data_IF_363469267666
#
_entry.id   IF_363469267666
#
_cell.length_a   1.000
_cell.length_b   1.000
_cell.length_c   1.000
_cell.angle_alpha   90.00
_cell.angle_beta   90.00
_cell.angle_gamma   90.00
#
_symmetry.space_group_name_H-M   'P 1'
#
loop_
_entity.id
_entity.type
_entity.pdbx_description
1 polymer ?
#
# COMPACT_ATOMS: atom_id res chain seq x y z
N UNK A 1 -8.64 -11.25 10.16
CA UNK A 1 -8.56 -10.86 8.85
C UNK A 1 -8.80 -9.69 9.12
N UNK A 2 -9.63 -8.73 9.52
CA UNK A 2 -10.73 -7.24 9.49
C UNK A 2 -9.29 -6.38 10.32
N UNK A 3 -9.30 -7.43 11.56
CA UNK A 3 -8.14 -6.43 12.46
C UNK A 3 -6.28 -6.34 12.29
N UNK A 4 -6.20 -7.11 10.80
CA UNK A 4 -5.34 -6.65 10.62
C UNK A 4 -4.81 -5.64 9.52
N UNK A 5 -5.97 -5.37 8.56
CA UNK A 5 -5.97 -4.83 8.07
C UNK A 5 -6.89 -3.22 7.86
N UNK A 6 -7.43 -3.02 9.04
CA UNK A 6 -8.63 -1.97 9.65
C UNK A 6 -7.33 -0.99 10.43
N UNK A 7 -6.30 -0.86 10.92
CA UNK A 7 -5.27 -0.11 11.12
C UNK A 7 -4.28 -0.89 12.15
N UNK A 8 -3.48 -1.70 11.03
CA UNK A 8 -2.01 -2.25 11.63
C UNK A 8 -1.51 -1.03 12.32
N UNK A 9 -1.44 -1.09 13.80
CA UNK A 9 -0.17 -0.24 14.75
C UNK A 9 1.07 -1.21 14.61
N UNK A 10 1.11 -0.91 12.96
CA UNK A 10 2.21 -1.86 13.01
C UNK A 10 3.71 -0.99 12.26
N UNK A 11 4.27 -0.30 13.69
CA UNK A 11 5.46 0.08 13.30
C UNK A 11 6.68 -0.05 12.90
N UNK A 12 6.94 0.41 11.94
CA UNK A 12 8.54 -0.49 11.47
C UNK A 12 9.65 0.59 11.95
N UNK A 13 10.78 0.14 12.21
CA UNK A 13 11.84 0.70 12.89
C UNK A 13 13.16 0.88 11.51
N UNK A 14 14.20 1.63 11.27
CA UNK A 14 14.93 1.99 10.45
C UNK A 14 15.45 0.45 10.24
N UNK A 15 15.86 -0.65 10.97
CA UNK A 15 16.28 -1.84 10.63
C UNK A 15 15.12 -2.77 9.79
N UNK A 16 14.28 -2.95 10.14
CA UNK A 16 13.04 -3.48 9.49
C UNK A 16 12.40 -2.73 7.68
N UNK A 17 12.91 -1.77 7.99
CA UNK A 17 12.92 -0.67 6.70
C UNK A 17 13.92 -1.37 5.71
N UNK A 18 14.98 -1.03 6.17
CA UNK A 18 16.29 -1.69 6.03
C UNK A 18 16.30 -3.46 5.51
N UNK A 19 15.80 -4.15 6.03
CA UNK A 19 15.66 -5.28 5.38
C UNK A 19 14.58 -5.75 4.37
N UNK A 20 13.33 -4.90 4.62
CA UNK A 20 12.31 -5.24 3.58
C UNK A 20 12.51 -4.39 2.29
N UNK A 21 13.11 -2.97 2.34
CA UNK A 21 12.89 -2.52 1.03
C UNK A 21 14.43 -2.56 0.58
N UNK A 22 15.16 -3.57 0.91
CA UNK A 22 16.57 -3.22 0.58
C UNK A 22 17.55 -1.81 0.18
N UNK A 23 17.05 -1.28 1.05
CA UNK A 23 17.90 0.06 1.00
C UNK A 23 18.65 0.46 2.49
N UNK A 24 20.04 0.66 2.21
CA UNK A 24 20.73 1.11 3.53
C UNK A 24 20.01 1.35 4.87
N UNK A 25 19.90 1.66 6.19
CA UNK A 25 19.34 2.05 6.91
C UNK A 25 20.01 3.76 6.71
N UNK A 26 21.24 3.79 6.62
CA UNK A 26 22.07 5.02 6.14
C UNK A 26 21.22 5.94 5.93
N UNK A 27 20.94 5.64 4.84
CA UNK A 27 19.87 6.24 3.45
C UNK A 27 18.95 6.63 3.45
N UNK A 28 17.95 5.82 4.71
CA UNK A 28 16.76 5.74 5.24
C UNK A 28 17.03 7.02 6.06
N UNK A 29 17.81 6.91 6.77
CA UNK A 29 17.92 8.22 8.13
C UNK A 29 18.39 9.35 7.25
N UNK A 30 19.19 9.30 6.10
CA UNK A 30 18.92 10.95 5.92
C UNK A 30 18.11 11.06 5.04
N UNK A 31 17.15 9.92 4.20
CA UNK A 31 15.78 11.05 3.82
C UNK A 31 14.97 10.79 4.31
N UNK A 32 14.28 10.57 6.23
CA UNK A 32 13.89 10.99 7.04
C UNK A 32 14.17 11.91 7.07
N UNK A 33 15.48 12.32 7.85
CA UNK A 33 15.90 13.36 7.79
C UNK A 33 15.80 14.94 7.15
N UNK A 34 15.66 14.52 5.46
CA UNK A 34 15.38 15.43 5.12
C UNK A 34 13.78 15.47 4.39
N UNK A 35 12.89 14.88 5.51
CA UNK A 35 11.64 15.03 5.41
C UNK A 35 11.01 14.19 4.06
N UNK A 36 12.20 13.64 3.06
CA UNK A 36 11.01 12.82 2.46
C UNK A 36 10.45 11.67 2.36
N UNK A 37 10.62 10.69 3.71
CA UNK A 37 10.31 9.97 4.23
C UNK A 37 9.53 10.35 5.99
N UNK A 38 8.29 10.38 5.92
CA UNK A 38 7.96 10.97 7.71
C UNK A 38 7.72 9.68 8.81
N UNK A 39 8.27 9.97 10.04
CA UNK A 39 8.13 9.19 10.88
C UNK A 39 6.47 9.01 11.14
N UNK A 40 5.90 8.47 12.08
CA UNK A 40 4.24 8.14 12.69
C UNK A 40 3.83 9.06 13.58
N UNK A 41 4.56 10.02 14.21
CA UNK A 41 4.46 11.18 15.06
C UNK A 41 5.47 11.53 16.09
N UNK A 42 5.39 12.78 16.38
CA UNK A 42 6.82 13.40 17.26
C UNK A 42 7.19 12.70 18.92
N UNK A 43 6.27 11.70 19.16
CA UNK A 43 6.59 11.10 20.16
C UNK A 43 7.37 9.69 19.97
N UNK A 44 6.75 8.70 18.51
CA UNK A 44 7.65 7.82 18.37
C UNK A 44 8.42 8.84 17.24
N UNK A 45 9.58 8.49 17.64
CA UNK A 45 11.13 9.01 16.55
C UNK A 45 11.36 7.88 16.22
N UNK A 46 12.03 7.50 15.08
CA UNK A 46 12.17 6.63 14.37
C UNK A 46 11.20 5.26 13.93
N UNK A 47 9.82 5.59 14.26
CA UNK A 47 8.87 4.27 13.97
C UNK A 47 7.84 4.93 12.67
N UNK A 48 8.10 4.32 11.64
CA UNK A 48 6.94 4.56 10.46
C UNK A 48 5.78 3.34 10.42
N UNK A 49 4.94 4.29 9.57
CA UNK A 49 3.65 3.33 9.42
C UNK A 49 4.18 2.24 7.97
N UNK A 50 3.15 1.23 7.95
CA UNK A 50 3.92 -0.10 6.83
C UNK A 50 3.71 0.97 5.49
N UNK A 51 2.80 1.99 5.15
CA UNK A 51 2.75 2.68 3.71
C UNK A 51 3.96 3.24 3.48
N UNK A 52 5.12 3.28 4.33
CA UNK A 52 6.33 4.65 4.33
C UNK A 52 7.16 2.77 3.31
N UNK A 53 6.99 1.61 3.30
CA UNK A 53 7.70 0.67 2.47
C UNK A 53 7.64 1.02 1.05
N UNK A 54 5.84 1.02 1.01
CA UNK A 54 5.60 1.65 -0.53
C UNK A 54 6.45 2.76 -1.13
N UNK A 55 6.28 3.70 -0.13
CA UNK A 55 7.14 5.23 -0.13
C UNK A 55 8.56 5.11 -0.83
N UNK A 56 9.08 4.48 -0.44
CA UNK A 56 10.38 3.72 0.54
C UNK A 56 10.83 3.27 -1.32
N UNK A 57 10.20 2.55 -1.90
CA UNK A 57 10.33 1.06 -3.35
C UNK A 57 10.15 2.32 -4.17
N UNK A 58 9.05 3.21 -4.34
CA UNK A 58 9.16 4.17 -5.30
C UNK A 58 9.99 5.49 -5.59
N UNK A 59 10.89 5.40 -4.17
CA UNK A 59 12.21 6.25 -4.16
C UNK A 59 12.98 5.81 -5.15
N UNK A 60 13.20 4.67 -4.78
CA UNK A 60 14.33 3.39 -5.11
C UNK A 60 13.92 3.42 -6.12
N UNK A 61 13.06 3.35 -7.18
CA UNK A 61 12.40 2.78 -8.59
C UNK A 61 12.78 4.14 -9.48
N UNK A 62 12.62 5.42 -9.34
CA UNK A 62 12.79 6.35 -9.18
C UNK A 62 14.52 6.90 -9.70
N UNK A 63 15.02 6.70 -8.04
CA UNK A 63 16.59 7.18 -8.00
C UNK A 63 17.14 6.05 -9.68
N UNK A 64 16.60 4.51 -9.08
CA UNK A 64 17.19 3.66 -10.44
C UNK A 64 17.10 4.28 -11.62
N UNK A 65 16.02 4.89 -12.37
CA UNK A 65 15.90 5.24 -13.65
C UNK A 65 16.57 6.85 -13.71
N UNK A 66 17.82 7.07 -12.50
CA UNK A 66 18.85 8.23 -12.72
C UNK A 66 17.53 9.89 -12.11
N UNK A 67 16.52 9.36 -11.64
CA UNK A 67 16.21 10.62 -11.10
C UNK A 67 17.00 11.20 -9.63
N UNK A 68 16.97 12.65 -9.10
CA UNK A 68 17.62 13.44 -8.28
C UNK A 68 16.42 12.86 -7.10
N UNK A 69 17.06 12.60 -6.34
CA UNK A 69 16.53 12.35 -4.96
C UNK A 69 15.12 13.05 -4.59
N UNK A 70 15.18 14.49 -4.69
CA UNK A 70 13.82 15.06 -4.56
C UNK A 70 13.24 14.99 -5.24
N UNK A 71 13.30 14.40 -6.94
CA UNK A 71 12.68 14.68 -7.78
C UNK A 71 11.80 12.80 -7.56
N UNK A 72 12.19 11.71 -7.10
CA UNK A 72 12.37 10.79 -6.94
C UNK A 72 11.53 10.91 -5.49
N UNK A 73 11.44 11.71 -4.55
CA UNK A 73 10.67 11.54 -3.65
C UNK A 73 9.24 12.24 -3.94
N UNK A 74 9.13 13.39 -4.80
CA UNK A 74 7.96 13.87 -5.18
C UNK A 74 7.31 13.21 -6.39
N UNK A 75 7.85 12.24 -6.89
CA UNK A 75 6.81 11.59 -7.23
C UNK A 75 6.39 10.22 -6.64
N UNK A 76 7.35 9.71 -5.58
CA UNK A 76 6.85 8.96 -4.74
C UNK A 76 5.78 9.23 -4.07
N UNK A 77 5.53 10.52 -3.28
CA UNK A 77 4.15 11.29 -2.85
C UNK A 77 3.19 10.64 -3.83
N UNK A 78 3.05 11.52 -5.02
CA UNK A 78 2.12 11.02 -5.77
C UNK A 78 1.43 9.60 -5.84
N UNK A 79 2.27 8.39 -5.97
CA UNK A 79 1.87 7.55 -6.23
C UNK A 79 1.19 6.99 -4.40
N UNK A 80 2.56 7.53 -3.72
CA UNK A 80 1.83 6.80 -2.25
C UNK A 80 0.36 7.46 -1.67
N UNK A 81 -0.16 8.48 -2.18
CA UNK A 81 -0.89 9.17 -2.13
C UNK A 81 -2.39 8.37 -2.72
N UNK A 82 -2.07 7.95 -4.31
CA UNK A 82 -3.04 6.99 -4.73
C UNK A 82 -3.28 5.91 -4.79
N UNK A 83 -1.85 5.20 -3.72
CA UNK A 83 -2.11 4.27 -3.39
C UNK A 83 -3.00 4.10 -2.03
N UNK A 84 -3.40 5.13 -1.01
CA UNK A 84 -3.85 5.33 -0.21
C UNK A 84 -5.01 5.51 -0.55
N UNK A 85 -5.67 6.13 -1.70
CA UNK A 85 -6.88 6.64 -1.89
C UNK A 85 -7.38 4.82 -2.23
N UNK A 86 -6.69 4.13 -3.06
CA UNK A 86 -7.44 2.77 -3.79
C UNK A 86 -7.41 2.23 -2.47
N UNK A 87 -6.60 1.54 -1.64
CA UNK A 87 -6.99 1.43 -0.71
C UNK A 87 -8.21 1.40 0.29
N UNK A 88 -8.13 2.51 0.74
CA UNK A 88 -9.38 3.19 1.28
C UNK A 88 -10.44 2.88 0.55
N UNK A 89 -10.75 2.95 -0.41
CA UNK A 89 -11.99 2.63 -1.91
C UNK A 89 -12.15 1.01 -1.65
N UNK A 90 -11.04 0.00 -1.79
CA UNK A 90 -10.75 -1.12 -1.16
C UNK A 90 -11.87 -1.37 -0.04
N UNK A 91 -11.21 -0.83 1.37
CA UNK A 91 -11.76 -0.88 2.11
C UNK A 91 -13.14 -0.62 2.65
N UNK A 92 -13.37 0.18 1.92
CA UNK A 92 -15.02 0.45 2.01
C UNK A 92 -15.88 -0.06 1.12
N UNK A 93 -15.56 -0.70 0.26
CA UNK A 93 -15.95 -1.90 -1.03
C UNK A 93 -15.45 -3.36 -0.68
N UNK A 94 -14.83 -3.64 0.36
CA UNK A 94 -14.73 -5.02 0.33
C UNK A 94 -15.51 -6.07 1.35
N UNK A 95 -16.95 -6.34 0.98
CA UNK A 95 -17.63 -7.59 2.15
C UNK A 95 -16.98 -8.76 2.54
N UNK A 96 -16.88 -8.77 1.24
CA UNK A 96 -16.15 -10.81 2.01
C UNK A 96 -15.55 -11.20 0.90
N UNK A 97 -14.07 -12.38 1.65
CA UNK A 97 -13.46 -13.13 0.80
C UNK A 97 -14.09 -14.17 1.11
N UNK A 98 -13.50 -15.10 -0.33
CA UNK A 98 -13.98 -17.24 -0.29
C UNK A 98 -12.71 -16.99 -1.19
N UNK A 99 -11.99 -18.00 -0.62
CA UNK A 99 -10.60 -18.85 -1.09
C UNK A 99 -11.21 -19.89 -1.65
N UNK A 100 -11.14 -20.51 -2.89
CA UNK A 100 -11.33 -21.61 -3.37
C UNK A 100 -10.09 -22.39 -4.04
N UNK A 101 -9.70 -23.90 -4.07
CA UNK A 101 -8.90 -24.36 -4.20
C UNK A 101 -8.19 -23.86 -6.15
N UNK A 102 -9.48 -23.50 -6.83
CA UNK A 102 -9.25 -22.93 -8.00
C UNK A 102 -9.41 -21.57 -8.22
N UNK A 103 -9.80 -20.86 -7.30
CA UNK A 103 -9.87 -18.97 -7.56
C UNK A 103 -9.92 -18.32 -6.24
N UNK A 104 -9.64 -17.14 -6.30
CA UNK A 104 -10.43 -15.94 -5.64
C UNK A 104 -11.47 -15.27 -5.24
N UNK A 105 -12.85 -15.67 -5.13
CA UNK A 105 -14.01 -14.61 -4.86
C UNK A 105 -14.03 -13.14 -4.18
N UNK A 106 -13.91 -12.40 -4.67
CA UNK A 106 -13.69 -11.28 -3.84
C UNK A 106 -15.23 -10.56 -4.11
N UNK A 107 -16.33 -10.23 -2.64
CA UNK A 107 -17.04 -9.73 -3.00
C UNK A 107 -16.82 -8.14 -2.55
N UNK A 108 -17.33 -7.09 -3.54
CA UNK A 108 -16.92 -5.78 -3.47
C UNK A 108 -18.32 -5.04 -3.27
N UNK A 109 -19.21 -5.32 -2.47
CA UNK A 109 -21.10 -5.14 -2.54
C UNK A 109 -21.72 -4.91 -3.61
N UNK A 110 -22.57 -3.64 -3.39
CA UNK A 110 -23.51 -3.00 -4.48
C UNK A 110 -22.53 -2.92 -5.67
N UNK A 111 -23.22 -3.01 -7.01
CA UNK A 111 -23.18 -2.91 -8.04
C UNK A 111 -23.82 -1.58 -8.34
N UNK A 112 -22.75 -0.25 -8.75
CA UNK A 112 -23.84 1.03 -8.69
C UNK A 112 -24.80 1.46 -9.41
N UNK A 113 -24.58 1.20 -10.79
CA UNK A 113 -25.73 1.47 -12.07
C UNK A 113 -26.56 0.44 -11.81
N UNK A 114 -26.64 -0.83 -10.95
CA UNK A 114 -27.91 -1.70 -10.80
C UNK A 114 -27.55 -2.15 -9.41
N UNK A 115 -28.28 -1.55 -7.85
CA UNK A 115 -27.97 -1.90 -6.82
C UNK A 115 -28.54 -3.66 -6.49
N UNK A 116 -29.35 -4.32 -7.22
CA UNK A 116 -30.18 -5.10 -6.94
C UNK A 116 -28.82 -6.10 -7.52
N UNK A 117 -27.48 -6.07 -7.75
CA UNK A 117 -26.77 -6.90 -8.51
C UNK A 117 -25.37 -7.11 -7.81
N UNK A 118 -24.44 -7.50 -7.46
CA UNK A 118 -23.52 -7.44 -6.58
C UNK A 118 -21.89 -7.53 -7.50
N UNK A 119 -20.94 -6.33 -7.15
CA UNK A 119 -20.19 -7.08 -7.86
C UNK A 119 -19.32 -7.30 -7.53
N UNK A 120 -18.54 -9.21 -8.14
CA UNK A 120 -17.76 -9.55 -7.94
C UNK A 120 -16.40 -9.97 -8.73
N UNK A 121 -15.54 -9.67 -7.69
CA UNK A 121 -13.63 -10.36 -8.28
C UNK A 121 -13.88 -11.26 -8.51
N UNK A 122 -13.21 -12.09 -9.53
CA UNK A 122 -12.68 -13.33 -9.41
C UNK A 122 -11.48 -13.55 -9.57
N UNK A 123 -10.27 -13.82 -9.18
CA UNK A 123 -8.87 -13.61 -9.67
C UNK A 123 -8.59 -15.39 -9.56
N UNK A 124 -7.80 -15.77 -10.72
CA UNK A 124 -7.71 -16.75 -11.41
C UNK A 124 -5.99 -17.07 -11.61
N UNK A 125 -5.64 -17.35 -10.86
CA UNK A 125 -3.77 -17.47 -11.00
C UNK A 125 -3.57 -15.48 -11.15
N UNK A 126 -2.81 -15.66 -12.32
CA UNK A 126 -2.69 -13.43 -13.00
C UNK A 126 -3.93 -13.49 -13.65
N UNK A 127 -4.86 -14.08 -13.88
CA UNK A 127 -6.58 -13.77 -13.91
C UNK A 127 -7.33 -13.07 -13.44
N UNK A 128 -7.70 -11.69 -13.83
CA UNK A 128 -9.27 -11.76 -13.02
C UNK A 128 -10.28 -10.78 -13.96
N UNK A 129 -11.44 -11.18 -13.29
CA UNK A 129 -12.67 -10.70 -14.00
C UNK A 129 -13.42 -10.80 -13.29
N UNK A 130 -14.78 -9.20 -13.75
CA UNK A 130 -15.76 -8.67 -12.89
C UNK A 130 -16.75 -9.96 -13.23
N UNK A 131 -17.64 -10.23 -12.13
CA UNK A 131 -18.74 -10.30 -12.44
C UNK A 131 -20.21 -10.03 -11.73
N UNK A 132 -21.19 -10.25 -12.16
CA UNK A 132 -22.44 -9.31 -11.47
C UNK A 132 -22.98 -10.66 -10.87
N UNK A 133 -23.87 -10.78 -9.86
CA UNK A 133 -24.71 -11.57 -9.21
C UNK A 133 -25.78 -10.90 -8.41
#
# INVERSE_FOLDING_TARGET
MRKVFEQSNLYLGFTELASITDVPQNKLRYWSQKGYIRTCDSNKKNHFKFDAVFQIYTIKFFQNKGFTLAAAAQKAAYYSQTFREIKAATHLRLQKIEKTPECTIIDLGQFDPDPSKRLILRVEGDQSRFELN
#
